data_IF_641252784588
#
_entry.id   IF_641252784588
#
_cell.length_a   1.000
_cell.length_b   1.000
_cell.length_c   1.000
_cell.angle_alpha   90.00
_cell.angle_beta   90.00
_cell.angle_gamma   90.00
#
_symmetry.space_group_name_H-M   'P 1'
#
loop_
_entity.id
_entity.type
_entity.pdbx_description
1 polymer ?
#
# COMPACT_ATOMS: atom_id res chain seq x y z
N UNK A 1 -22.03 8.17 25.14
CA UNK A 1 -20.85 9.82 24.54
C UNK A 1 -19.66 9.77 25.58
N UNK A 2 -18.46 8.81 25.05
CA UNK A 2 -17.11 9.21 25.70
C UNK A 2 -16.34 9.61 24.83
N UNK A 3 -16.00 11.01 25.32
CA UNK A 3 -14.62 11.76 24.53
C UNK A 3 -13.11 11.22 24.34
N UNK A 4 -12.63 10.60 23.52
CA UNK A 4 -11.65 10.10 23.40
C UNK A 4 -10.59 11.44 23.16
N UNK A 5 -10.06 12.22 23.73
CA UNK A 5 -8.91 12.54 23.52
C UNK A 5 -7.69 12.44 23.24
N UNK A 6 -7.37 13.18 21.91
CA UNK A 6 -6.03 12.57 21.44
C UNK A 6 -5.22 13.85 21.85
N UNK A 7 -4.25 13.03 22.40
CA UNK A 7 -2.97 13.87 22.40
C UNK A 7 -2.17 13.91 21.45
N UNK A 8 -2.71 15.42 20.74
CA UNK A 8 -1.25 15.57 19.50
C UNK A 8 -0.04 16.05 20.58
N UNK A 9 1.20 15.81 20.88
CA UNK A 9 2.33 16.72 20.93
C UNK A 9 2.46 17.35 19.53
N UNK A 10 3.17 18.23 20.23
CA UNK A 10 3.81 19.59 19.08
C UNK A 10 4.86 18.87 18.71
N UNK A 11 5.36 18.17 18.00
CA UNK A 11 6.86 18.19 17.25
C UNK A 11 7.43 19.50 17.12
N UNK A 12 8.11 20.33 17.98
CA UNK A 12 9.14 21.02 16.93
C UNK A 12 10.09 21.09 16.02
N UNK A 13 9.49 21.09 15.03
CA UNK A 13 10.54 21.15 13.86
C UNK A 13 11.92 22.11 13.98
N UNK A 14 12.46 21.81 14.03
CA UNK A 14 14.12 22.43 14.11
C UNK A 14 14.47 22.67 12.15
N UNK A 15 14.22 23.53 11.79
CA UNK A 15 14.36 23.98 10.45
C UNK A 15 15.66 24.24 10.55
N UNK A 16 16.51 24.85 11.18
CA UNK A 16 18.31 24.67 10.92
C UNK A 16 18.83 23.54 11.09
N UNK A 17 18.98 22.66 9.68
CA UNK A 17 19.83 21.86 9.20
C UNK A 17 21.25 22.69 8.36
N UNK A 18 21.75 23.32 8.76
CA UNK A 18 22.99 24.31 8.00
C UNK A 18 23.80 23.06 7.29
N UNK A 19 24.02 22.92 5.83
CA UNK A 19 24.91 22.39 5.22
C UNK A 19 26.04 22.24 5.46
N UNK A 20 26.49 21.01 6.26
CA UNK A 20 27.33 20.75 7.22
C UNK A 20 27.81 19.83 6.11
N UNK A 21 29.60 19.82 5.65
CA UNK A 21 30.12 18.99 4.88
C UNK A 21 30.11 17.50 5.64
N UNK A 22 29.28 16.54 4.63
CA UNK A 22 28.80 15.21 5.67
C UNK A 22 29.99 14.28 5.14
N UNK A 23 30.61 13.46 5.97
CA UNK A 23 31.47 12.13 5.70
C UNK A 23 30.66 11.08 5.43
N UNK A 24 30.49 10.77 4.42
CA UNK A 24 29.60 9.41 3.98
C UNK A 24 30.66 8.24 4.83
N UNK A 25 31.67 8.10 4.64
CA UNK A 25 32.70 7.37 4.93
C UNK A 25 32.65 6.97 6.03
N UNK A 26 32.31 7.20 7.39
CA UNK A 26 31.96 6.76 8.75
C UNK A 26 30.87 6.54 8.90
N UNK A 27 29.94 6.29 8.45
CA UNK A 27 28.45 5.69 8.54
C UNK A 27 28.43 3.80 8.92
N UNK A 28 28.18 3.11 9.67
CA UNK A 28 28.11 1.95 9.78
C UNK A 28 26.94 1.49 9.52
N UNK A 29 26.90 0.89 8.98
CA UNK A 29 25.55 -0.26 8.42
C UNK A 29 25.35 -0.84 10.06
N UNK A 30 24.52 -0.26 10.85
CA UNK A 30 23.82 -1.16 11.92
C UNK A 30 22.78 -2.10 11.75
N UNK A 31 23.48 -3.48 11.65
CA UNK A 31 22.19 -4.58 12.00
C UNK A 31 21.62 -4.35 13.00
N UNK A 32 20.59 -4.02 13.29
CA UNK A 32 20.15 -3.59 14.54
C UNK A 32 18.51 -3.45 14.57
N UNK A 33 17.41 -3.43 15.55
CA UNK A 33 16.40 -3.27 15.56
C UNK A 33 15.89 -2.11 15.06
N UNK A 34 14.90 -1.54 13.89
CA UNK A 34 14.69 -0.75 13.51
C UNK A 34 14.13 0.23 14.83
N UNK A 35 14.90 1.42 14.68
CA UNK A 35 14.18 2.51 15.80
C UNK A 35 13.74 3.75 15.18
N UNK A 36 13.45 3.65 13.82
CA UNK A 36 12.64 4.85 12.95
C UNK A 36 11.19 4.78 13.31
N UNK A 37 10.43 5.91 13.73
CA UNK A 37 9.35 5.91 13.02
C UNK A 37 8.55 5.87 12.38
N UNK A 38 7.49 4.90 11.95
CA UNK A 38 7.62 4.49 10.44
C UNK A 38 6.38 4.64 10.46
N UNK A 39 5.40 5.57 11.59
CA UNK A 39 4.24 6.42 11.24
C UNK A 39 3.97 7.93 10.23
N UNK A 40 5.78 7.95 10.59
CA UNK A 40 6.25 9.16 9.72
C UNK A 40 5.91 9.47 8.20
N UNK A 41 6.62 8.09 7.53
CA UNK A 41 6.40 8.06 5.75
C UNK A 41 4.97 8.10 5.71
N UNK A 42 4.07 7.57 6.34
CA UNK A 42 2.68 7.07 6.26
C UNK A 42 1.68 8.59 6.08
N UNK A 43 2.51 9.19 6.74
CA UNK A 43 1.45 10.66 7.13
C UNK A 43 2.05 11.85 5.87
N UNK A 44 2.84 11.77 5.07
CA UNK A 44 2.90 11.80 3.87
C UNK A 44 3.47 13.51 4.20
N UNK A 45 4.44 13.43 5.24
CA UNK A 45 4.70 15.29 5.74
C UNK A 45 5.13 16.34 4.49
N UNK A 46 6.25 15.27 3.62
CA UNK A 46 6.79 16.14 2.86
C UNK A 46 6.17 16.67 1.59
N UNK A 47 4.44 16.78 1.67
CA UNK A 47 3.51 17.29 0.90
C UNK A 47 3.53 18.97 1.32
N UNK A 48 4.02 19.06 2.17
CA UNK A 48 3.96 20.29 3.08
C UNK A 48 3.07 20.55 4.58
N UNK A 49 2.95 21.79 4.83
CA UNK A 49 2.19 22.31 6.32
C UNK A 49 1.35 22.88 5.77
N UNK A 50 0.17 22.85 6.62
CA UNK A 50 -1.09 23.67 6.77
C UNK A 50 -2.20 22.86 5.55
N UNK A 51 -2.33 21.88 5.77
CA UNK A 51 -3.31 20.99 5.00
C UNK A 51 -4.75 21.35 6.38
N UNK A 52 -5.52 21.73 5.11
CA UNK A 52 -7.33 21.88 5.95
C UNK A 52 -7.86 20.64 5.44
N UNK A 53 -8.54 19.80 6.82
CA UNK A 53 -8.67 18.77 7.11
C UNK A 53 -9.96 19.09 6.15
N UNK A 54 -10.60 18.09 5.16
CA UNK A 54 -11.57 17.81 4.46
C UNK A 54 -12.95 17.58 5.35
N UNK A 55 -14.03 18.12 5.46
CA UNK A 55 -15.25 17.71 6.39
C UNK A 55 -15.89 17.00 5.77
N UNK A 56 -16.16 15.64 6.26
CA UNK A 56 -16.97 14.10 5.91
C UNK A 56 -16.71 13.04 6.66
N UNK A 57 -17.76 12.56 6.98
CA UNK A 57 -18.07 11.17 7.34
C UNK A 57 -17.40 10.33 6.39
N UNK A 58 -17.01 9.04 6.72
CA UNK A 58 -16.26 7.76 6.49
C UNK A 58 -17.40 7.52 5.12
N UNK A 59 -17.37 8.13 3.91
CA UNK A 59 -18.41 7.49 2.82
C UNK A 59 -18.27 5.41 2.40
N UNK A 60 -19.42 5.65 3.02
CA UNK A 60 -20.20 3.98 2.56
C UNK A 60 -20.72 3.55 1.45
N UNK A 61 -20.84 3.23 0.25
CA UNK A 61 -21.55 3.11 -0.74
C UNK A 61 -21.72 1.14 -0.81
N UNK A 62 -23.47 1.22 -0.83
CA UNK A 62 -23.77 -0.20 -0.87
C UNK A 62 -22.94 -1.11 -2.78
N UNK A 63 -22.90 -2.19 -2.81
CA UNK A 63 -22.82 -2.52 -3.37
C UNK A 63 -23.42 -2.38 -4.52
N UNK A 64 -23.49 -2.71 -6.08
CA UNK A 64 -23.73 -2.10 -7.56
C UNK A 64 -24.52 -0.59 -7.06
N UNK A 65 -24.26 0.31 -6.50
CA UNK A 65 -24.67 1.56 -6.48
C UNK A 65 -23.75 2.35 -7.38
N UNK A 66 -24.87 2.91 -8.57
CA UNK A 66 -24.00 3.68 -9.35
C UNK A 66 -24.04 5.17 -9.27
N UNK A 67 -22.37 5.82 -9.01
CA UNK A 67 -22.20 7.04 -8.61
C UNK A 67 -21.86 7.86 -10.02
N UNK A 68 -22.48 9.14 -9.71
CA UNK A 68 -22.58 9.86 -10.88
C UNK A 68 -21.50 11.21 -10.84
N UNK A 69 -21.04 11.62 -12.46
CA UNK A 69 -20.35 13.02 -12.55
C UNK A 69 -19.31 12.94 -10.75
N UNK A 70 -18.25 11.88 -11.16
CA UNK A 70 -16.73 11.52 -10.40
C UNK A 70 -15.95 12.36 -11.15
N UNK A 71 -15.22 13.35 -10.63
CA UNK A 71 -14.23 13.62 -11.54
C UNK A 71 -13.08 12.58 -11.69
N UNK A 72 -12.21 12.18 -12.48
CA UNK A 72 -11.73 11.12 -12.69
C UNK A 72 -9.57 12.11 -12.93
N UNK A 73 -8.85 11.01 -12.08
CA UNK A 73 -7.48 11.52 -12.30
C UNK A 73 -6.99 10.29 -12.87
N UNK A 74 -5.66 10.46 -13.94
CA UNK A 74 -5.39 9.24 -14.23
C UNK A 74 -3.61 9.02 -13.27
N UNK A 75 -3.13 8.62 -13.62
CA UNK A 75 -1.95 7.98 -12.42
C UNK A 75 -1.04 6.68 -13.27
N UNK A 76 -0.39 6.34 -14.27
CA UNK A 76 -0.23 5.77 -15.24
C UNK A 76 0.82 4.37 -14.71
N UNK A 77 1.49 4.59 -13.45
CA UNK A 77 2.82 4.13 -12.96
C UNK A 77 2.54 3.12 -11.30
N UNK A 78 0.89 3.58 -11.18
CA UNK A 78 0.88 3.20 -9.48
C UNK A 78 -1.16 2.49 -9.42
N UNK A 79 -0.96 1.48 -9.29
CA UNK A 79 -2.23 0.95 -9.15
C UNK A 79 -2.45 0.78 -7.66
N UNK A 80 -3.95 1.87 -7.28
CA UNK A 80 -4.61 1.87 -5.95
C UNK A 80 -5.61 0.98 -5.45
N UNK A 81 -5.18 1.05 -4.33
CA UNK A 81 -6.02 -0.33 -3.27
C UNK A 81 -7.24 0.50 -2.44
N UNK A 82 -8.27 -0.30 -2.29
CA UNK A 82 -8.96 -0.07 -1.04
C UNK A 82 -8.20 -0.25 0.06
N UNK A 83 -8.45 0.59 1.04
CA UNK A 83 -7.80 1.09 2.43
C UNK A 83 -6.50 1.73 2.29
N UNK A 84 -5.82 1.92 1.11
CA UNK A 84 -4.68 2.38 0.75
C UNK A 84 -4.83 4.44 1.25
N UNK A 85 -3.57 5.01 1.79
CA UNK A 85 -3.47 6.15 1.57
C UNK A 85 -2.61 6.79 0.45
N UNK A 86 -3.32 7.81 -0.28
CA UNK A 86 -3.10 8.48 -1.73
C UNK A 86 -2.61 9.60 -1.52
N UNK A 87 -1.37 10.16 -1.87
CA UNK A 87 -0.65 11.23 -1.81
C UNK A 87 -0.61 11.67 -3.28
N UNK A 88 -1.55 12.84 -3.30
CA UNK A 88 -1.74 13.77 -4.55
C UNK A 88 -0.85 14.90 -4.62
N UNK A 89 -0.34 15.36 -5.92
CA UNK A 89 0.53 16.41 -5.75
C UNK A 89 0.30 17.39 -7.29
N UNK A 90 -0.67 18.19 -7.89
CA UNK A 90 -0.63 18.14 -8.57
C UNK A 90 -0.01 19.86 -9.01
N UNK A 91 0.41 20.02 -10.09
CA UNK A 91 1.10 21.46 -10.91
C UNK A 91 0.03 21.69 -12.08
N UNK A 92 0.04 20.18 -13.12
CA UNK A 92 -0.97 20.66 -14.22
C UNK A 92 -2.42 21.44 -14.00
N UNK A 93 -2.85 22.22 -14.99
CA UNK A 93 -3.89 23.34 -14.46
C UNK A 93 -5.03 22.38 -14.34
N UNK A 94 -5.26 21.09 -15.21
CA UNK A 94 -5.93 20.07 -15.56
C UNK A 94 -6.47 19.51 -14.47
N UNK A 95 -5.49 18.71 -13.98
CA UNK A 95 -5.41 18.06 -12.66
C UNK A 95 -5.67 18.94 -11.68
N UNK A 96 -5.20 20.04 -11.37
CA UNK A 96 -5.23 20.81 -10.13
C UNK A 96 -7.11 21.16 -10.36
N UNK A 97 -7.36 21.70 -11.45
CA UNK A 97 -8.72 21.50 -11.71
C UNK A 97 -9.64 20.56 -11.22
N UNK A 98 -9.67 19.08 -11.88
CA UNK A 98 -10.06 17.89 -11.22
C UNK A 98 -10.32 18.11 -9.65
N UNK A 99 -8.84 18.33 -9.12
CA UNK A 99 -8.83 18.28 -7.54
C UNK A 99 -10.05 19.42 -6.61
N UNK A 100 -9.27 20.34 -6.91
CA UNK A 100 -10.73 21.77 -6.67
C UNK A 100 -11.82 21.17 -6.98
N UNK A 101 -12.61 20.48 -7.77
CA UNK A 101 -13.91 20.51 -7.97
C UNK A 101 -14.10 18.92 -7.36
N UNK A 102 -13.44 18.24 -6.88
CA UNK A 102 -13.40 17.24 -6.02
C UNK A 102 -13.45 17.59 -4.48
N UNK A 103 -13.06 18.56 -3.92
CA UNK A 103 -12.39 19.22 -2.95
C UNK A 103 -13.73 20.24 -2.78
N UNK A 104 -14.63 21.34 -3.77
CA UNK A 104 -15.32 22.22 -3.45
C UNK A 104 -16.88 20.99 -3.50
N UNK A 105 -16.92 20.04 -4.33
CA UNK A 105 -18.16 19.44 -4.32
C UNK A 105 -18.50 18.35 -3.08
N UNK A 106 -17.80 18.71 -2.43
CA UNK A 106 -17.02 17.41 -0.87
C UNK A 106 -17.12 15.73 -1.76
N UNK A 107 -17.12 15.65 -3.07
CA UNK A 107 -17.24 14.30 -3.40
C UNK A 107 -16.10 13.39 -3.58
N UNK A 108 -16.19 12.25 -4.12
CA UNK A 108 -14.79 11.83 -4.08
C UNK A 108 -14.26 12.10 -5.58
N UNK A 109 -13.17 11.16 -6.03
CA UNK A 109 -12.47 10.82 -7.22
C UNK A 109 -12.19 9.86 -7.70
N UNK A 110 -12.45 9.30 -8.74
CA UNK A 110 -11.84 7.75 -9.71
C UNK A 110 -10.43 8.16 -9.40
N UNK A 111 -9.63 7.43 -9.37
CA UNK A 111 -8.27 7.47 -9.46
C UNK A 111 -8.26 6.18 -10.66
N UNK A 112 -7.41 6.10 -11.53
CA UNK A 112 -7.65 5.18 -12.65
C UNK A 112 -6.32 4.83 -13.43
N UNK A 113 -6.00 4.08 -13.04
CA UNK A 113 -4.51 3.28 -13.24
C UNK A 113 -4.34 3.75 -15.22
N UNK A 114 -4.57 3.29 -15.79
CA UNK A 114 -4.40 3.45 -17.54
C UNK A 114 -6.41 3.37 -18.42
N UNK A 115 -5.80 4.28 -19.02
CA UNK A 115 -7.49 4.15 -19.88
C UNK A 115 -7.72 3.34 -20.75
N UNK A 116 -6.84 1.87 -21.33
CA UNK A 116 -6.84 0.59 -21.23
C UNK A 116 -7.64 -0.11 -20.35
N UNK A 117 -7.70 0.20 -19.21
CA UNK A 117 -8.47 -0.53 -17.84
C UNK A 117 -9.28 0.34 -16.93
N UNK A 118 -10.10 0.95 -17.84
CA UNK A 118 -11.51 1.65 -17.06
C UNK A 118 -11.95 0.53 -16.33
N UNK A 119 -12.05 -0.81 -16.43
CA UNK A 119 -13.19 -1.40 -15.71
C UNK A 119 -13.03 -1.63 -14.52
N UNK A 120 -11.58 -1.11 -13.75
CA UNK A 120 -11.59 -1.72 -12.41
C UNK A 120 -10.89 -0.16 -12.16
N UNK A 121 -11.38 0.68 -11.52
CA UNK A 121 -10.65 1.60 -10.90
C UNK A 121 -11.01 2.00 -9.31
N UNK A 122 -10.60 2.91 -8.76
CA UNK A 122 -11.12 3.35 -7.17
C UNK A 122 -11.40 4.53 -6.98
N UNK A 123 -12.46 4.39 -6.40
CA UNK A 123 -12.83 5.41 -5.43
C UNK A 123 -11.97 6.06 -4.14
N UNK A 124 -11.56 7.25 -4.21
CA UNK A 124 -10.73 7.92 -3.39
C UNK A 124 -11.22 8.90 -2.92
N UNK A 125 -11.51 9.08 -1.83
CA UNK A 125 -11.76 10.05 -0.54
C UNK A 125 -10.89 11.10 -0.20
N UNK A 126 -11.12 12.24 -0.49
CA UNK A 126 -9.91 13.31 0.25
C UNK A 126 -10.43 13.71 1.24
N UNK A 127 -8.82 13.42 2.59
CA UNK A 127 -9.10 13.08 3.91
C UNK A 127 -8.73 14.72 4.04
N UNK A 128 -7.67 15.59 3.68
CA UNK A 128 -7.28 16.61 3.82
C UNK A 128 -6.31 17.35 2.17
N UNK A 129 -6.63 18.75 2.77
CA UNK A 129 -5.82 19.49 1.01
C UNK A 129 -4.86 20.54 1.35
N UNK A 130 -4.47 21.08 0.92
CA UNK A 130 -3.56 22.29 0.20
C UNK A 130 -3.86 22.51 -0.56
N UNK A 131 -4.07 24.14 -1.12
CA UNK A 131 -3.98 24.90 -2.15
C UNK A 131 -2.69 25.82 -2.01
N UNK A 132 -1.90 26.18 -2.72
CA UNK A 132 -0.59 27.23 -2.86
C UNK A 132 -0.86 27.64 -4.27
N UNK A 133 0.12 28.89 -4.31
CA UNK A 133 0.56 29.03 -5.25
C UNK A 133 2.66 29.25 -4.77
N UNK A 134 3.08 29.06 -5.62
CA UNK A 134 4.44 28.85 -5.85
C UNK A 134 4.76 28.95 -6.82
N UNK A 135 5.65 30.40 -6.63
CA UNK A 135 6.55 31.19 -8.24
C UNK A 135 5.53 31.47 -9.39
N UNK A 136 4.42 31.87 -8.97
CA UNK A 136 2.93 31.40 -10.17
C UNK A 136 2.64 30.46 -10.54
N UNK A 137 3.13 29.41 -9.78
CA UNK A 137 2.67 28.04 -10.11
C UNK A 137 1.55 27.41 -9.16
N UNK A 138 0.11 27.43 -9.37
CA UNK A 138 -0.85 26.60 -8.82
C UNK A 138 -0.59 25.23 -8.36
N UNK A 139 -0.48 25.03 -6.96
CA UNK A 139 -0.04 23.58 -6.39
C UNK A 139 -1.13 22.85 -5.96
N UNK A 140 -1.98 22.46 -6.00
CA UNK A 140 -2.83 21.37 -5.07
C UNK A 140 -2.79 20.12 -4.78
N UNK A 141 -2.19 20.12 -3.56
CA UNK A 141 -1.78 18.55 -2.83
C UNK A 141 -2.91 18.53 -1.96
N UNK A 142 -3.23 16.57 -2.31
CA UNK A 142 -4.33 16.07 -1.93
C UNK A 142 -3.55 15.03 -0.31
N UNK A 143 -4.11 14.93 0.39
CA UNK A 143 -3.47 13.39 1.10
C UNK A 143 -5.93 12.62 0.80
N UNK A 144 -5.31 11.63 0.41
CA UNK A 144 -6.76 10.75 0.09
C UNK A 144 -6.64 9.53 0.58
N UNK A 145 -8.08 8.42 0.77
CA UNK A 145 -8.02 7.18 1.10
C UNK A 145 -9.00 6.03 0.00
N UNK A 146 -8.30 4.96 -0.46
CA UNK A 146 -8.79 4.53 -1.65
C UNK A 146 -10.63 4.12 -0.55
N UNK A 147 -11.44 4.02 -0.99
CA UNK A 147 -12.78 3.20 -0.51
C UNK A 147 -13.12 2.13 -1.37
N UNK A 148 -13.21 1.96 -2.76
CA UNK A 148 -14.42 1.41 -3.09
C UNK A 148 -13.76 0.95 -4.88
N UNK A 149 -13.39 -0.57 -5.33
CA UNK A 149 -13.48 -0.29 -6.66
C UNK A 149 -14.68 -0.10 -7.22
N UNK A 150 -14.51 0.29 -8.48
CA UNK A 150 -15.47 1.05 -9.60
C UNK A 150 -15.18 0.51 -10.95
N UNK A 151 -16.19 -0.17 -11.37
CA UNK A 151 -16.63 -0.09 -12.91
C UNK A 151 -16.75 1.31 -13.28
N UNK A 152 -16.01 2.10 -14.44
CA UNK A 152 -16.76 3.17 -15.50
C UNK A 152 -16.92 2.77 -16.86
N UNK A 153 -18.24 2.87 -17.06
CA UNK A 153 -19.08 2.60 -17.88
C UNK A 153 -18.42 3.84 -19.11
N UNK A 154 -18.67 4.93 -18.93
CA UNK A 154 -18.36 5.79 -19.77
C UNK A 154 -17.59 7.25 -19.10
N UNK A 155 -16.92 8.12 -20.10
CA UNK A 155 -15.98 9.34 -19.03
C UNK A 155 -16.47 9.86 -20.53
N UNK A 156 -17.17 11.60 -19.69
CA UNK A 156 -17.42 12.61 -20.37
C UNK A 156 -16.48 13.87 -20.11
N UNK A 157 -16.43 14.67 -20.84
CA UNK A 157 -15.74 16.26 -20.32
C UNK A 157 -16.64 17.04 -19.87
N UNK A 158 -16.45 17.83 -18.74
CA UNK A 158 -17.08 18.95 -18.62
C UNK A 158 -16.53 20.21 -18.02
N UNK A 159 -16.75 20.93 -18.66
CA UNK A 159 -16.56 22.36 -18.35
C UNK A 159 -16.41 22.87 -16.84
N UNK A 160 -15.22 22.77 -16.04
CA UNK A 160 -15.13 23.74 -14.74
C UNK A 160 -13.92 25.05 -14.58
N UNK A 161 -14.46 26.14 -14.53
CA UNK A 161 -13.05 26.60 -14.54
C UNK A 161 -12.86 27.15 -15.67
N UNK A 162 -13.31 27.10 -16.86
CA UNK A 162 -12.81 27.30 -18.40
C UNK A 162 -11.76 26.03 -18.99
N UNK A 163 -11.63 25.31 -17.99
CA UNK A 163 -11.45 24.11 -18.40
C UNK A 163 -11.69 22.77 -18.41
N UNK A 164 -11.62 22.05 -19.08
CA UNK A 164 -12.41 20.58 -19.97
C UNK A 164 -11.56 19.80 -18.62
N UNK A 165 -12.68 19.06 -18.00
CA UNK A 165 -12.01 17.87 -16.90
C UNK A 165 -12.76 16.96 -17.15
N UNK A 166 -11.98 15.45 -16.90
CA UNK A 166 -12.73 14.29 -17.35
C UNK A 166 -13.65 13.99 -16.18
N UNK A 167 -14.77 13.14 -16.16
CA UNK A 167 -15.74 12.91 -15.23
C UNK A 167 -16.23 11.63 -16.01
N UNK A 168 -16.44 10.74 -14.36
CA UNK A 168 -17.19 9.45 -14.61
C UNK A 168 -18.62 9.74 -14.76
N UNK A 169 -19.30 9.23 -16.09
CA UNK A 169 -20.80 9.79 -15.70
C UNK A 169 -21.29 8.75 -15.09
N UNK A 170 -21.30 7.56 -14.97
CA UNK A 170 -21.57 6.02 -14.16
C UNK A 170 -20.67 5.16 -13.90
N UNK A 171 -20.19 5.73 -12.24
CA UNK A 171 -19.01 4.87 -11.77
C UNK A 171 -19.85 3.58 -11.34
N UNK A 172 -19.87 2.47 -11.25
CA UNK A 172 -20.58 1.15 -10.59
C UNK A 172 -19.74 0.61 -9.96
N UNK A 173 -20.12 0.41 -8.08
CA UNK A 173 -19.46 0.22 -7.16
C UNK A 173 -19.26 -1.71 -7.52
N UNK A 174 -18.23 -2.01 -7.34
CA UNK A 174 -18.20 -3.18 -7.64
C UNK A 174 -17.87 -4.17 -6.60
N UNK A 175 -18.22 -5.44 -6.33
CA UNK A 175 -18.92 -6.00 -5.29
C UNK A 175 -17.39 -6.81 -4.87
N UNK A 176 -16.89 -6.91 -3.68
CA UNK A 176 -15.90 -7.52 -2.69
C UNK A 176 -16.81 -9.28 -1.82
N UNK A 177 -16.40 -9.61 -1.85
CA UNK A 177 -16.84 -10.63 -1.09
C UNK A 177 -15.66 -12.31 -0.54
N UNK A 178 -16.71 -12.74 0.10
CA UNK A 178 -15.64 -14.07 0.87
C UNK A 178 -16.15 -14.90 0.40
N UNK A 179 -15.51 -15.95 -0.01
CA UNK A 179 -16.20 -17.18 -0.73
C UNK A 179 -16.15 -18.38 0.23
N UNK A 180 -17.36 -18.78 0.85
CA UNK A 180 -17.48 -19.35 2.22
C UNK A 180 -16.86 -20.65 1.82
N UNK A 181 -16.65 -20.83 2.97
CA UNK A 181 -15.43 -22.21 3.18
C UNK A 181 -16.30 -23.49 2.52
N UNK A 182 -15.72 -24.01 1.68
CA UNK A 182 -16.29 -25.65 1.32
C UNK A 182 -16.39 -26.29 2.42
N UNK A 183 -15.94 -26.24 3.71
CA UNK A 183 -15.98 -27.06 4.77
C UNK A 183 -17.61 -26.16 5.65
N UNK A 184 -17.69 -25.28 5.43
CA UNK A 184 -19.39 -24.64 5.94
C UNK A 184 -20.47 -25.92 5.19
N UNK A 185 -20.13 -26.49 4.57
CA UNK A 185 -21.58 -27.26 3.61
C UNK A 185 -21.07 -28.32 4.22
N UNK A 186 -20.52 -28.73 5.00
CA UNK A 186 -20.26 -30.27 5.45
C UNK A 186 -19.69 -30.37 7.07
N UNK A 187 -20.26 -29.20 7.45
CA UNK A 187 -20.37 -28.36 9.33
C UNK A 187 -21.89 -29.55 9.42
N UNK A 188 -21.28 -30.20 10.48
CA UNK A 188 -23.06 -30.98 11.22
C UNK A 188 -23.31 -29.93 11.80
N UNK A 189 -24.53 -29.88 12.10
CA UNK A 189 -25.72 -29.25 12.99
C UNK A 189 -25.66 -30.05 13.80
N UNK A 190 -25.02 -31.30 14.29
CA UNK A 190 -24.83 -31.90 15.40
C UNK A 190 -23.79 -31.10 16.17
N UNK A 191 -22.90 -30.56 15.91
CA UNK A 191 -21.76 -30.43 16.28
C UNK A 191 -22.07 -28.71 17.00
N UNK A 192 -22.51 -27.98 16.03
CA UNK A 192 -23.16 -26.30 16.47
C UNK A 192 -23.73 -26.78 17.95
N UNK A 193 -24.34 -27.50 18.30
CA UNK A 193 -25.02 -28.00 19.72
C UNK A 193 -23.84 -28.38 20.97
N UNK A 194 -22.73 -28.70 20.36
CA UNK A 194 -21.91 -29.29 21.26
C UNK A 194 -20.95 -28.27 21.39
N UNK A 195 -20.69 -27.43 20.82
CA UNK A 195 -20.02 -26.10 20.56
C UNK A 195 -20.55 -24.58 20.06
N UNK A 196 -21.42 -24.56 20.73
CA UNK A 196 -22.60 -23.38 20.97
C UNK A 196 -21.41 -21.79 20.84
N UNK A 197 -21.43 -21.48 19.76
CA UNK A 197 -21.16 -20.08 20.06
C UNK A 197 -20.01 -19.23 18.82
N UNK A 198 -19.28 -20.03 17.61
CA UNK A 198 -18.80 -19.32 17.17
C UNK A 198 -19.25 -19.43 15.60
N UNK A 199 -20.37 -18.93 15.25
CA UNK A 199 -20.84 -18.44 13.70
C UNK A 199 -19.96 -17.62 13.27
N UNK A 200 -19.21 -16.73 14.23
CA UNK A 200 -18.43 -15.09 13.90
C UNK A 200 -16.87 -15.44 14.39
N UNK A 201 -15.84 -15.77 13.75
CA UNK A 201 -14.85 -15.69 13.46
C UNK A 201 -14.40 -14.92 13.86
N UNK A 202 -14.29 -13.82 15.01
CA UNK A 202 -13.39 -13.01 16.15
C UNK A 202 -12.15 -12.75 15.94
N UNK A 203 -11.92 -12.21 14.63
CA UNK A 203 -10.33 -12.02 14.38
C UNK A 203 -8.98 -11.34 15.44
N UNK A 204 -10.11 -10.89 16.51
CA UNK A 204 -9.45 -9.91 17.77
C UNK A 204 -9.09 -11.55 18.40
N UNK A 205 -7.39 -11.44 17.88
CA UNK A 205 -6.22 -11.79 18.65
C UNK A 205 -6.43 -11.91 20.24
N UNK A 206 -7.26 -11.44 20.98
CA UNK A 206 -7.10 -11.42 22.43
C UNK A 206 -7.83 -12.63 23.05
N UNK A 207 -8.34 -13.56 22.41
CA UNK A 207 -8.54 -14.52 23.46
C UNK A 207 -7.26 -15.81 23.34
N UNK A 208 -6.75 -15.72 24.66
CA UNK A 208 -5.97 -17.15 24.96
C UNK A 208 -6.48 -18.61 25.15
N UNK A 209 -7.74 -18.80 23.78
CA UNK A 209 -8.14 -20.20 23.72
C UNK A 209 -7.38 -20.49 22.06
N UNK A 210 -6.41 -20.82 22.21
CA UNK A 210 -5.35 -21.53 21.32
C UNK A 210 -5.91 -23.05 21.29
N UNK A 211 -6.90 -23.72 22.09
CA UNK A 211 -6.95 -24.84 22.39
C UNK A 211 -7.88 -25.68 21.59
N UNK A 212 -9.22 -24.66 21.34
CA UNK A 212 -10.66 -24.24 20.82
C UNK A 212 -10.48 -24.86 19.40
N UNK A 213 -9.83 -24.05 18.51
CA UNK A 213 -9.81 -24.47 17.21
C UNK A 213 -8.88 -25.88 16.62
N UNK A 214 -8.08 -26.52 17.66
CA UNK A 214 -7.95 -27.70 17.38
C UNK A 214 -8.59 -28.81 17.78
N UNK A 215 -9.12 -28.61 18.53
CA UNK A 215 -10.60 -29.91 18.97
C UNK A 215 -11.86 -29.71 18.06
N UNK A 216 -12.30 -28.90 17.89
CA UNK A 216 -13.10 -28.34 16.46
C UNK A 216 -12.45 -29.24 15.02
N UNK A 217 -11.54 -28.77 14.94
CA UNK A 217 -10.65 -29.52 13.43
C UNK A 217 -10.50 -31.34 14.17
N UNK A 218 -10.01 -31.64 15.35
CA UNK A 218 -10.15 -33.09 15.38
C UNK A 218 -11.06 -33.49 15.26
N UNK A 219 -12.22 -33.17 15.60
CA UNK A 219 -13.91 -33.70 15.61
C UNK A 219 -14.63 -33.57 14.54
N UNK A 220 -14.19 -32.40 13.39
CA UNK A 220 -14.69 -32.45 12.38
C UNK A 220 -13.75 -33.78 11.43
N UNK A 221 -12.50 -33.74 11.72
CA UNK A 221 -11.56 -34.59 10.36
C UNK A 221 -11.87 -36.38 10.95
N UNK A 222 -12.36 -36.10 12.25
CA UNK A 222 -13.15 -37.93 12.70
C UNK A 222 -14.53 -38.32 12.18
N UNK A 223 -15.47 -36.98 11.95
CA UNK A 223 -16.43 -37.49 11.36
C UNK A 223 -16.51 -37.50 9.93
N UNK A 224 -15.55 -36.55 9.28
CA UNK A 224 -15.99 -36.79 7.66
C UNK A 224 -14.79 -37.65 7.12
N UNK A 225 -14.98 -37.74 5.94
CA UNK A 225 -14.13 -38.80 5.06
C UNK A 225 -13.38 -37.71 4.35
N UNK A 226 -13.38 -36.56 4.84
CA UNK A 226 -11.91 -35.87 4.04
C UNK A 226 -10.75 -35.91 5.15
N UNK A 227 -9.53 -36.07 4.32
CA UNK A 227 -8.56 -35.75 4.99
C UNK A 227 -8.18 -34.60 5.53
N UNK A 228 -7.79 -34.78 6.75
CA UNK A 228 -7.21 -33.50 7.48
C UNK A 228 -6.49 -32.28 6.37
N UNK A 229 -5.38 -32.72 5.54
CA UNK A 229 -4.86 -31.80 4.90
C UNK A 229 -5.32 -31.07 3.78
N UNK A 230 -6.51 -31.96 3.25
CA UNK A 230 -7.68 -31.32 2.49
C UNK A 230 -8.42 -30.00 3.43
N UNK A 231 -9.22 -30.74 4.49
CA UNK A 231 -9.02 -29.56 5.66
C UNK A 231 -8.74 -28.14 6.19
N UNK A 232 -7.08 -28.69 6.45
CA UNK A 232 -6.05 -27.25 6.16
C UNK A 232 -6.26 -26.61 5.00
N UNK A 233 -6.12 -27.14 3.93
CA UNK A 233 -5.61 -26.36 2.72
C UNK A 233 -7.17 -25.58 2.53
N UNK A 234 -8.34 -25.99 3.16
CA UNK A 234 -9.40 -25.42 2.56
C UNK A 234 -9.82 -24.25 3.60
N UNK A 235 -8.78 -23.80 4.67
CA UNK A 235 -9.30 -23.14 6.18
C UNK A 235 -8.70 -22.06 5.62
N UNK A 236 -9.33 -20.85 5.81
CA UNK A 236 -8.84 -19.61 5.27
C UNK A 236 -7.97 -19.11 6.54
N UNK A 237 -8.05 -19.43 7.66
CA UNK A 237 -7.03 -18.86 8.96
C UNK A 237 -5.80 -19.94 8.14
N UNK A 238 -5.29 -20.69 8.20
CA UNK A 238 -3.98 -21.41 7.60
C UNK A 238 -3.62 -20.55 6.66
N UNK A 239 -4.35 -20.24 5.05
CA UNK A 239 -4.31 -19.22 4.19
C UNK A 239 -3.66 -17.86 5.14
N UNK A 240 -4.24 -17.24 5.78
CA UNK A 240 -3.80 -16.09 6.26
C UNK A 240 -2.77 -16.35 6.83
N UNK A 241 -2.57 -17.20 7.42
CA UNK A 241 -1.24 -17.89 8.83
C UNK A 241 0.06 -18.06 7.83
N UNK A 242 0.05 -18.44 6.79
CA UNK A 242 1.18 -18.72 5.61
C UNK A 242 1.37 -17.50 4.89
N UNK A 243 0.33 -16.61 4.94
CA UNK A 243 1.04 -15.45 3.97
C UNK A 243 1.58 -14.51 5.26
N UNK A 244 1.30 -14.75 6.37
CA UNK A 244 1.71 -13.84 7.93
C UNK A 244 3.37 -14.17 7.87
N UNK A 245 3.26 -15.35 7.96
CA UNK A 245 4.69 -15.90 7.89
C UNK A 245 5.81 -15.48 6.94
N UNK A 246 5.41 -15.71 5.28
CA UNK A 246 6.27 -15.30 4.37
C UNK A 246 6.37 -13.66 4.53
N UNK A 247 5.51 -12.87 5.08
CA UNK A 247 5.38 -12.05 5.66
C UNK A 247 6.34 -10.72 6.44
N UNK A 248 6.72 -11.95 7.82
CA UNK A 248 7.05 -11.26 9.30
C UNK A 248 8.48 -10.65 8.82
N UNK A 249 9.24 -11.01 8.31
CA UNK A 249 10.36 -10.16 8.15
C UNK A 249 10.09 -8.82 7.74
N UNK A 250 9.30 -8.37 7.14
CA UNK A 250 8.71 -6.93 6.56
C UNK A 250 8.12 -6.66 8.08
N UNK A 251 7.63 -7.42 8.82
CA UNK A 251 6.88 -6.95 9.98
C UNK A 251 7.44 -6.69 11.15
N UNK A 252 8.71 -7.30 11.83
CA UNK A 252 9.06 -6.93 12.88
C UNK A 252 8.77 -6.10 14.23
N UNK A 253 8.37 -5.30 13.39
CA UNK A 253 7.41 -4.76 14.58
C UNK A 253 6.02 -3.84 14.32
N UNK A 254 5.37 -4.27 13.35
CA UNK A 254 4.14 -4.00 12.81
C UNK A 254 2.77 -4.67 13.91
N UNK A 255 2.39 -3.88 14.39
CA UNK A 255 0.89 -4.68 15.33
C UNK A 255 0.22 -4.54 14.57
N UNK A 256 -0.15 -5.98 13.83
CA UNK A 256 -0.69 -6.89 13.51
C UNK A 256 -1.85 -6.59 14.63
N UNK A 257 -1.98 -5.47 15.05
CA UNK A 257 -2.59 -5.40 16.64
C UNK A 257 -4.00 -4.48 16.18
N UNK A 258 -5.10 -4.86 16.94
CA UNK A 258 -5.97 -4.30 17.43
C UNK A 258 -6.86 -3.32 16.57
N UNK A 259 -7.41 -4.14 15.74
CA UNK A 259 -8.54 -3.60 14.97
C UNK A 259 -8.83 -5.02 13.97
N UNK A 260 -9.93 -5.89 14.40
CA UNK A 260 -10.04 -6.90 13.12
C UNK A 260 -10.41 -6.28 12.15
N UNK A 261 -9.44 -6.52 11.54
CA UNK A 261 -9.45 -6.14 9.28
C UNK A 261 -10.49 -7.37 9.05
N UNK A 262 -11.62 -6.89 8.52
CA UNK A 262 -12.23 -7.31 7.72
C UNK A 262 -11.21 -8.50 6.93
N UNK A 263 -11.35 -9.97 6.43
CA UNK A 263 -10.44 -10.66 4.89
C UNK A 263 -10.60 -9.83 3.74
N UNK A 264 -11.65 -9.05 3.95
CA UNK A 264 -11.68 -8.87 2.12
C UNK A 264 -10.98 -7.26 2.48
N UNK A 265 -10.80 -6.57 3.24
CA UNK A 265 -9.35 -5.69 3.67
C UNK A 265 -8.20 -6.14 3.65
N UNK A 266 -8.17 -6.99 4.41
CA UNK A 266 -6.42 -7.47 4.58
C UNK A 266 -6.58 -8.50 3.59
N UNK A 267 -6.72 -9.18 2.62
CA UNK A 267 -6.47 -9.18 1.24
C UNK A 267 -6.54 -8.17 0.26
N UNK A 268 -6.89 -6.81 -0.06
CA UNK A 268 -6.53 -5.71 -0.37
C UNK A 268 -5.29 -5.36 0.58
N UNK A 269 -5.05 -5.46 1.50
CA UNK A 269 -3.69 -4.50 2.09
C UNK A 269 -2.75 -5.54 1.99
N UNK A 270 -2.61 -6.78 1.98
CA UNK A 270 -1.56 -7.95 1.78
C UNK A 270 -1.31 -7.60 0.25
N UNK A 271 -2.20 -7.73 -0.73
CA UNK A 271 -2.07 -7.45 -2.16
C UNK A 271 -0.93 -6.14 -2.34
N UNK A 272 -1.40 -5.07 -1.68
CA UNK A 272 -1.02 -3.84 -2.01
C UNK A 272 0.74 -3.17 -1.75
N UNK A 273 1.10 -4.24 -0.92
CA UNK A 273 2.46 -4.19 -0.49
C UNK A 273 3.22 -5.33 -0.91
N UNK A 274 2.66 -6.23 -1.71
CA UNK A 274 3.28 -7.12 -2.52
C UNK A 274 4.60 -6.33 -3.62
N UNK A 275 6.06 -6.26 -3.47
CA UNK A 275 6.68 -5.17 -4.40
C UNK A 275 6.72 -6.11 -5.52
N UNK A 276 5.59 -6.44 -6.74
CA UNK A 276 5.35 -6.56 -7.82
C UNK A 276 5.07 -5.79 -9.16
N UNK A 277 5.30 -6.10 -10.13
CA UNK A 277 5.07 -4.99 -11.06
C UNK A 277 3.38 -4.67 -11.03
N UNK A 278 3.38 -3.47 -11.60
CA UNK A 278 1.48 -3.04 -11.80
C UNK A 278 0.75 -3.91 -12.70
N UNK A 279 1.41 -4.48 -13.57
CA UNK A 279 -0.02 -4.94 -13.91
C UNK A 279 -0.42 -6.56 -13.56
N UNK A 280 0.74 -7.36 -12.45
CA UNK A 280 0.33 -7.71 -11.66
C UNK A 280 -0.84 -7.91 -10.51
N UNK A 281 -0.37 -6.13 -10.13
CA UNK A 281 -1.36 -5.83 -8.83
C UNK A 281 -2.51 -5.65 -9.70
N UNK A 282 -2.49 -5.11 -10.92
CA UNK A 282 -3.90 -5.06 -11.66
C UNK A 282 -4.61 -6.42 -11.70
N UNK A 283 -4.25 -7.45 -11.91
CA UNK A 283 -4.73 -8.92 -11.87
C UNK A 283 -5.11 -9.39 -11.19
N UNK A 284 -4.56 -8.89 -9.65
CA UNK A 284 -5.06 -9.11 -8.18
C UNK A 284 -6.01 -8.24 -7.78
N UNK A 285 -6.30 -7.22 -7.96
CA UNK A 285 -7.10 -5.83 -8.01
C UNK A 285 -8.39 -6.52 -8.72
N UNK A 286 -8.36 -6.39 -9.77
CA UNK A 286 -10.01 -7.34 -10.48
C UNK A 286 -10.50 -8.43 -9.83
N UNK A 287 -9.93 -9.21 -9.18
CA UNK A 287 -10.47 -10.38 -8.26
C UNK A 287 -11.84 -9.67 -7.23
N UNK A 288 -12.75 -10.65 -7.56
CA UNK A 288 -13.68 -10.10 -6.45
C UNK A 288 -13.72 -10.60 -5.61
N UNK A 289 -12.97 -11.95 -5.50
CA UNK A 289 -13.30 -13.08 -4.44
C UNK A 289 -12.11 -12.89 -3.44
N UNK A 290 -12.35 -12.26 -2.05
CA UNK A 290 -11.11 -11.94 -1.12
C UNK A 290 -10.39 -13.48 -1.13
N UNK A 291 -10.68 -14.73 -0.57
CA UNK A 291 -10.14 -16.33 -1.17
C UNK A 291 -9.43 -16.01 -1.86
N UNK A 292 -9.74 -16.01 -3.19
CA UNK A 292 -8.64 -16.56 -4.49
C UNK A 292 -7.90 -15.28 -4.44
N UNK A 293 -8.02 -14.06 -4.13
CA UNK A 293 -6.81 -12.93 -4.07
C UNK A 293 -5.86 -13.52 -3.07
N UNK A 294 -6.04 -14.06 -1.82
CA UNK A 294 -5.04 -14.30 -1.23
C UNK A 294 -4.52 -15.25 -1.55
N UNK A 295 -5.16 -16.34 -2.09
CA UNK A 295 -4.58 -17.66 -2.41
C UNK A 295 -3.47 -17.46 -3.70
N UNK A 296 -3.82 -16.55 -4.96
CA UNK A 296 -2.79 -15.80 -5.52
C UNK A 296 -1.86 -15.20 -4.83
N UNK A 297 -2.13 -14.39 -3.96
CA UNK A 297 -0.89 -13.26 -3.04
C UNK A 297 0.29 -14.44 -2.40
N UNK A 298 -0.62 -15.83 -2.08
CA UNK A 298 0.54 -16.78 -1.51
C UNK A 298 1.39 -17.40 -2.28
N UNK A 299 0.81 -17.90 -3.74
CA UNK A 299 1.58 -18.47 -4.63
C UNK A 299 2.50 -17.26 -5.33
N UNK A 300 2.49 -16.12 -5.31
CA UNK A 300 3.11 -15.11 -5.18
C UNK A 300 4.43 -14.94 -4.45
N UNK A 301 4.18 -15.03 -2.81
CA UNK A 301 5.15 -14.90 -2.05
C UNK A 301 5.83 -15.97 -2.27
N UNK A 302 5.37 -17.23 -1.84
CA UNK A 302 6.30 -18.58 -2.69
C UNK A 302 7.21 -18.41 -3.62
N UNK A 303 6.67 -18.00 -4.66
CA UNK A 303 7.69 -17.67 -5.74
C UNK A 303 8.98 -17.09 -5.68
N UNK A 304 8.41 -15.87 -5.08
CA UNK A 304 9.36 -14.46 -4.59
C UNK A 304 10.32 -15.20 -3.81
N UNK A 305 9.97 -15.43 -2.75
CA UNK A 305 10.69 -16.19 -1.76
C UNK A 305 11.91 -18.02 -2.40
N UNK A 306 11.41 -18.32 -3.40
CA UNK A 306 11.99 -19.27 -3.96
C UNK A 306 13.23 -18.74 -5.22
N UNK A 307 13.07 -17.28 -5.51
CA UNK A 307 13.79 -17.28 -6.66
C UNK A 307 15.17 -15.98 -5.78
N UNK A 308 14.57 -15.49 -4.83
CA UNK A 308 15.24 -14.85 -4.16
C UNK A 308 16.00 -13.37 -4.50
N UNK A 309 15.32 -12.93 -5.37
CA UNK A 309 16.02 -11.62 -6.32
C UNK A 309 15.38 -10.88 -7.07
N UNK A 310 15.81 -9.34 -6.91
CA UNK A 310 15.15 -8.30 -7.49
C UNK A 310 16.20 -8.04 -8.58
N UNK A 311 15.65 -8.07 -9.67
CA UNK A 311 17.02 -7.59 -10.75
C UNK A 311 16.47 -5.77 -11.35
N UNK A 312 17.01 -5.46 -12.73
CA UNK A 312 16.65 -4.27 -12.83
C UNK A 312 16.10 -4.54 -14.29
N UNK A 313 14.79 -3.81 -14.09
CA UNK A 313 13.69 -3.85 -15.42
C UNK A 313 14.29 -3.98 -16.87
N UNK A 314 15.31 -2.95 -16.81
CA UNK A 314 15.79 -3.09 -17.70
C UNK A 314 17.06 -3.86 -18.63
N UNK A 315 17.83 -4.05 -17.86
CA UNK A 315 18.90 -4.91 -18.44
C UNK A 315 19.41 -6.38 -17.25
N UNK A 316 18.07 -6.41 -17.23
CA UNK A 316 18.08 -7.89 -15.87
C UNK A 316 19.39 -8.09 -14.42
N UNK A 317 20.27 -7.21 -14.89
CA UNK A 317 21.62 -7.43 -13.51
C UNK A 317 20.80 -7.26 -12.16
N UNK A 318 21.16 -7.99 -11.21
CA UNK A 318 20.81 -8.86 -9.96
C UNK A 318 21.08 -7.26 -9.32
N UNK A 319 20.37 -6.58 -8.25
CA UNK A 319 20.09 -5.40 -8.06
C UNK A 319 20.12 -5.90 -6.55
N UNK A 320 19.35 -6.87 -5.84
CA UNK A 320 19.33 -7.08 -4.39
C UNK A 320 18.27 -8.24 -4.30
N UNK A 321 18.01 -8.87 -3.04
CA UNK A 321 17.23 -9.94 -2.78
C UNK A 321 16.13 -9.48 -1.55
N UNK A 322 15.32 -10.70 -2.36
CA UNK A 322 13.93 -10.47 -1.12
C UNK A 322 13.85 -10.43 0.27
N UNK A 323 15.20 -10.80 0.66
CA UNK A 323 15.33 -11.13 2.19
C UNK A 323 16.06 -9.64 2.45
N UNK A 324 16.55 -9.03 1.62
CA UNK A 324 16.91 -7.90 2.37
C UNK A 324 15.59 -6.33 1.86
N UNK A 325 14.19 -6.73 1.86
CA UNK A 325 13.42 -6.50 1.67
C UNK A 325 13.15 -5.99 3.55
N UNK A 326 12.83 -4.82 3.87
CA UNK A 326 12.76 -3.88 5.33
C UNK A 326 11.29 -3.27 5.18
N UNK A 327 10.86 -3.10 6.11
CA UNK A 327 9.35 -1.59 6.48
C UNK A 327 9.96 -0.66 6.82
N UNK A 328 9.85 0.29 5.93
CA UNK A 328 10.55 1.67 6.33
C UNK A 328 9.03 2.96 6.70
N UNK A 329 7.76 2.20 6.19
CA UNK A 329 6.45 2.83 6.97
C UNK A 329 5.39 1.95 7.39
N UNK A 330 4.84 2.26 8.01
CA UNK A 330 3.80 1.62 8.94
C UNK A 330 2.67 0.82 7.78
N UNK A 331 2.55 1.14 6.68
CA UNK A 331 1.74 0.56 5.82
C UNK A 331 2.58 -0.48 5.44
N UNK A 332 3.80 -0.60 5.26
CA UNK A 332 4.76 -1.15 4.75
C UNK A 332 5.72 -2.17 4.38
N UNK A 333 6.52 -2.44 3.42
CA UNK A 333 8.06 -2.34 2.81
C UNK A 333 7.51 -1.27 1.29
N UNK A 334 6.45 -2.17 0.95
CA UNK A 334 5.91 -0.98 -0.69
C UNK A 334 5.10 0.50 0.05
N UNK A 335 4.93 1.68 -0.92
CA UNK A 335 4.40 2.90 -0.54
C UNK A 335 4.43 3.46 -1.84
N UNK A 336 3.39 4.10 -2.08
CA UNK A 336 3.50 5.65 -3.17
C UNK A 336 3.78 6.90 -2.59
N UNK A 337 4.44 7.39 -3.19
CA UNK A 337 5.20 8.66 -2.86
C UNK A 337 5.35 9.48 -4.21
N UNK A 338 5.01 10.81 -3.80
CA UNK A 338 5.10 11.56 -5.19
C UNK A 338 5.85 12.40 -4.86
N UNK A 339 7.35 13.19 -5.74
CA UNK A 339 7.66 13.98 -6.35
C UNK A 339 7.33 15.47 -6.16
N UNK A 340 8.46 16.03 -6.64
CA UNK A 340 8.02 17.89 -6.85
C UNK A 340 7.39 17.94 -8.40
N UNK A 341 7.68 17.15 -8.91
CA UNK A 341 7.25 17.59 -10.49
C UNK A 341 5.94 16.21 -10.36
N UNK A 342 5.25 16.16 -9.56
CA UNK A 342 3.94 15.67 -9.79
C UNK A 342 3.87 14.23 -10.28
N UNK A 343 5.01 13.54 -9.99
CA UNK A 343 5.33 12.13 -10.41
C UNK A 343 5.22 11.48 -9.38
N UNK A 344 4.04 10.18 -9.29
CA UNK A 344 4.01 9.27 -8.38
C UNK A 344 5.20 8.08 -8.72
N UNK A 345 5.49 7.59 -7.49
CA UNK A 345 6.72 6.63 -7.56
C UNK A 345 6.04 5.35 -6.60
N UNK A 346 5.90 4.13 -6.81
CA UNK A 346 5.79 3.04 -5.96
C UNK A 346 6.82 2.37 -5.70
N UNK A 347 7.15 2.39 -4.29
CA UNK A 347 8.46 2.24 -4.31
C UNK A 347 8.63 0.54 -3.07
N UNK A 348 9.75 0.01 -3.35
CA UNK A 348 9.84 -1.03 -2.15
C UNK A 348 11.47 -0.49 -1.64
N UNK A 349 11.18 -0.91 0.16
CA UNK A 349 12.49 -0.32 0.44
C UNK A 349 13.37 -1.97 0.96
N UNK A 350 14.30 -1.42 1.23
CA UNK A 350 15.71 -2.55 0.96
C UNK A 350 16.62 -2.16 2.07
N UNK A 351 17.05 -2.91 3.22
CA UNK A 351 18.45 -2.84 3.94
C UNK A 351 20.10 -2.97 2.70
N UNK A 352 19.77 -3.68 1.95
CA UNK A 352 21.27 -3.79 1.19
C UNK A 352 20.62 -3.95 -0.56
N UNK A 353 21.45 -3.17 -1.37
CA UNK A 353 21.48 -3.36 -2.58
C UNK A 353 23.22 -3.45 -3.49
N UNK A 354 23.16 -4.04 -4.11
CA UNK A 354 24.44 -4.34 -5.32
C UNK A 354 24.01 -3.94 -6.64
N UNK A 355 25.49 -3.91 -7.07
CA UNK A 355 25.09 -3.26 -8.89
C UNK A 355 24.40 -1.59 -9.01
N UNK A 356 24.89 -0.87 -8.06
CA UNK A 356 24.71 0.49 -8.02
C UNK A 356 25.51 1.23 -8.27
N UNK A 357 24.70 2.80 -8.79
CA UNK A 357 26.01 4.10 -8.41
C UNK A 357 25.00 4.99 -8.06
N UNK A 358 25.96 5.60 -7.46
CA UNK A 358 25.05 6.31 -6.51
C UNK A 358 25.44 8.31 -7.47
N UNK A 359 24.58 8.98 -7.64
CA UNK A 359 24.64 10.55 -8.20
C UNK A 359 24.24 11.55 -7.40
N UNK A 360 24.78 12.47 -7.46
CA UNK A 360 24.71 13.62 -6.41
C UNK A 360 24.98 13.89 -5.14
N UNK A 361 24.78 15.12 -4.43
CA UNK A 361 25.24 15.30 -3.12
C UNK A 361 23.86 15.07 -2.32
N UNK A 362 23.85 14.12 -0.75
CA UNK A 362 22.62 13.90 -0.60
C UNK A 362 21.97 15.37 0.15
N UNK A 363 19.97 15.31 -0.13
CA UNK A 363 19.00 16.26 -0.26
C UNK A 363 18.24 16.05 0.92
N UNK A 364 18.02 17.08 2.00
CA UNK A 364 17.06 16.85 2.94
C UNK A 364 15.56 17.56 2.25
N UNK A 365 15.82 17.99 1.41
CA UNK A 365 13.97 18.99 1.06
C UNK A 365 13.39 18.00 0.30
N UNK A 366 11.86 17.93 0.54
CA UNK A 366 11.13 17.17 0.09
C UNK A 366 11.47 15.67 0.64
N UNK A 367 12.25 15.05 1.73
CA UNK A 367 12.15 13.72 1.99
C UNK A 367 11.32 13.13 1.93
N UNK A 368 10.93 11.85 1.39
CA UNK A 368 9.62 10.93 1.87
C UNK A 368 10.18 10.29 3.31
N UNK A 369 11.21 10.13 3.57
CA UNK A 369 10.85 9.51 4.98
C UNK A 369 12.00 10.97 5.64
N UNK A 370 11.22 11.73 6.77
CA UNK A 370 11.79 12.64 7.74
C UNK A 370 12.80 12.17 8.82
N UNK A 371 14.13 12.96 8.95
CA UNK A 371 15.22 12.59 9.56
C UNK A 371 16.24 12.01 8.76
N UNK A 372 16.02 11.79 7.28
CA UNK A 372 16.59 11.35 6.60
C UNK A 372 16.78 11.99 5.02
N UNK A 373 18.56 11.96 4.69
CA UNK A 373 18.86 12.85 3.39
C UNK A 373 18.29 11.52 2.23
N UNK A 374 18.73 12.36 1.01
CA UNK A 374 17.89 10.88 -0.19
C UNK A 374 19.27 11.39 -1.41
N UNK A 375 19.49 10.34 -1.88
CA UNK A 375 20.39 10.38 -2.99
C UNK A 375 20.19 9.21 -4.38
N UNK A 376 20.18 9.98 -5.51
CA UNK A 376 19.66 9.22 -6.70
C UNK A 376 20.35 8.19 -6.98
N UNK A 377 19.83 7.01 -7.11
CA UNK A 377 20.61 5.77 -7.76
C UNK A 377 20.50 5.17 -8.88
N UNK A 378 21.68 4.56 -9.40
CA UNK A 378 20.87 3.92 -10.88
C UNK A 378 21.98 3.02 -10.69
N UNK A 379 21.35 2.22 -11.54
CA UNK A 379 21.91 0.55 -12.43
C UNK A 379 23.30 0.92 -12.59
N UNK A 380 24.53 0.04 -12.52
CA UNK A 380 25.86 0.34 -12.68
C UNK A 380 26.19 -0.27 -14.18
N UNK A 381 25.07 -1.30 -14.62
CA UNK A 381 24.99 -1.75 -16.23
C UNK A 381 24.86 -0.91 -16.96
N UNK A 382 23.45 -0.40 -17.10
CA UNK A 382 22.89 0.43 -18.14
C UNK A 382 22.54 1.63 -17.78
N UNK A 383 23.07 2.04 -16.62
CA UNK A 383 22.77 3.73 -15.99
C UNK A 383 20.90 4.37 -16.23
N UNK A 384 20.35 2.98 -15.89
CA UNK A 384 18.63 3.53 -15.75
C UNK A 384 18.22 3.76 -13.92
N UNK A 385 17.73 5.13 -13.94
CA UNK A 385 17.15 5.42 -12.80
C UNK A 385 16.64 4.13 -11.72
N UNK A 386 16.94 3.60 -10.79
CA UNK A 386 16.09 2.52 -9.91
C UNK A 386 15.74 2.83 -9.00
N UNK A 387 16.34 3.79 -8.19
CA UNK A 387 15.31 4.68 -6.64
C UNK A 387 16.65 5.77 -6.10
N UNK A 388 16.31 5.52 -4.71
CA UNK A 388 17.36 6.25 -3.77
C UNK A 388 18.02 5.66 -2.67
N UNK A 389 18.74 6.21 -2.27
CA UNK A 389 19.50 6.02 -0.99
C UNK A 389 18.89 7.45 0.08
N UNK A 390 18.55 6.72 1.13
CA UNK A 390 18.17 7.77 2.18
C UNK A 390 19.16 7.34 3.24
N UNK A 391 19.57 8.34 3.77
CA UNK A 391 20.86 8.33 5.02
C UNK A 391 20.40 8.99 5.98
N UNK A 392 20.68 8.63 7.48
CA UNK A 392 20.71 9.77 8.22
C UNK A 392 21.88 9.96 9.04
N UNK A 393 22.51 11.09 9.47
CA UNK A 393 23.29 11.47 10.59
C UNK A 393 22.78 11.10 12.21
N UNK A 394 21.68 10.71 12.41
CA UNK A 394 21.36 11.03 13.94
C UNK A 394 21.50 9.34 14.37
N UNK A 395 22.29 9.70 15.72
CA UNK A 395 22.96 8.06 16.25
C UNK A 395 21.73 7.53 16.72
N UNK A 396 20.64 8.28 16.85
CA UNK A 396 19.34 7.59 17.72
C UNK A 396 18.62 6.69 16.56
N UNK A 397 18.99 6.73 15.47
CA UNK A 397 17.36 6.52 14.50
C UNK A 397 18.49 5.02 13.42
N UNK A 398 17.94 4.00 13.77
CA UNK A 398 17.87 2.89 12.92
C UNK A 398 17.27 2.78 12.08
N UNK A 399 17.38 1.79 10.48
CA UNK A 399 19.20 2.12 9.95
C UNK A 399 19.36 3.00 9.87
N UNK A 400 20.68 3.24 9.67
CA UNK A 400 21.68 4.70 9.49
C UNK A 400 21.49 4.62 7.77
N UNK A 401 21.27 3.93 7.14
CA UNK A 401 21.19 3.73 5.61
C UNK A 401 20.10 3.02 4.91
N UNK A 402 19.15 3.16 4.11
CA UNK A 402 18.37 2.03 3.74
C UNK A 402 18.39 2.50 2.19
N UNK A 403 17.91 1.95 1.29
CA UNK A 403 17.49 2.00 -0.46
C UNK A 403 16.18 1.84 -0.81
N UNK A 404 15.27 2.85 -1.51
CA UNK A 404 14.01 2.56 -2.12
C UNK A 404 14.06 2.73 -2.98
N UNK A 405 13.40 0.94 -3.77
CA UNK A 405 13.34 1.07 -5.04
C UNK A 405 12.44 1.46 -5.94
N UNK A 406 12.28 1.92 -6.69
CA UNK A 406 11.28 2.26 -7.78
C UNK A 406 10.34 0.43 -8.61
N UNK A 407 9.27 0.34 -8.26
CA UNK A 407 8.92 -0.54 -9.08
C UNK A 407 8.30 -0.69 -10.55
N UNK A 408 8.55 0.97 -10.71
CA UNK A 408 8.87 1.15 -12.27
C UNK A 408 9.74 0.67 -13.37
N UNK A 409 10.60 0.37 -12.25
CA UNK A 409 12.50 0.13 -13.02
C UNK A 409 13.25 -0.94 -12.26
N UNK A 410 12.66 -1.36 -11.25
CA UNK A 410 13.12 -3.15 -10.89
C UNK A 410 12.00 -4.08 -10.59
N UNK A 411 11.78 -5.11 -10.57
CA UNK A 411 11.46 -6.53 -10.75
C UNK A 411 11.42 -7.57 -10.11
N UNK A 412 10.80 -7.84 -9.00
CA UNK A 412 11.06 -9.24 -8.60
C UNK A 412 11.36 -10.16 -9.26
N UNK A 413 12.19 -11.41 -9.23
CA UNK A 413 12.36 -12.69 -10.15
C UNK A 413 10.89 -13.38 -9.75
N UNK A 414 10.18 -13.99 -10.32
CA UNK A 414 8.41 -14.15 -10.22
C UNK A 414 8.65 -16.02 -11.14
N UNK A 415 9.26 -15.37 -12.52
CA UNK A 415 9.40 -17.19 -13.08
C UNK A 415 10.64 -16.56 -14.09
N UNK A 416 11.08 -17.65 -14.03
CA UNK A 416 12.13 -17.69 -14.65
C UNK A 416 11.78 -18.20 -16.46
N UNK A 417 10.51 -18.13 -16.52
CA UNK A 417 10.28 -18.06 -18.34
C UNK A 417 9.99 -17.09 -19.02
N UNK A 418 9.71 -16.26 -18.36
CA UNK A 418 9.43 -14.38 -18.54
C UNK A 418 10.51 -13.84 -19.15
N UNK A 419 11.57 -14.77 -20.05
CA UNK A 419 12.95 -13.84 -20.61
C UNK A 419 12.70 -14.42 -22.26
#
# INVERSE_FOLDING_TARGET
MLKRKCYIYPVKMSTDVTDSEFDEDAISQTEGEITYDRHLPAMHLYLGNNFIDAFGSRLFYEYDSILREIPIVFEENVVFWPGQTIPLFATSPDTCKALKYAIRQFIEMCLVYSVENISCSIIAQVLSYRIANEDGVEIVAVRAIGRHRVHIDSIETTIFENTDILMARDAKILIDYVSRNPLDYIRLPSLDRIFPGKSDVDWSGTSNTNTFPMVEKFYESKFTTIPKWILNRLDLSVLINNILEHTRDWYNTLPITNSPMDVTDFSFWVASILPIEAFRKMNLLLVSDARTRLERVLAILEKMYHYNEIACGLCEIDIGKVDDIISMSSNGPTGVYVNTASFMHEIVTLKSVRNIEESGRPKGSFSWFPNYKWKLLACSNCGNHIGWKFITSLTNISPSVFYALTLLKVRCVIDSSSY
#
